data_IF_197026313179
#
_entry.id   IF_197026313179
#
_cell.length_a   1.000
_cell.length_b   1.000
_cell.length_c   1.000
_cell.angle_alpha   90.00
_cell.angle_beta   90.00
_cell.angle_gamma   90.00
#
_symmetry.space_group_name_H-M   'P 1'
#
loop_
_entity.id
_entity.type
_entity.pdbx_description
1 polymer ?
#
# COMPACT_ATOMS: atom_id res chain seq x y z
N UNK A 1 60.92 35.27 -24.09
CA UNK A 1 59.58 35.46 -24.06
C UNK A 1 58.68 34.36 -24.54
N UNK A 2 58.73 33.19 -23.51
CA UNK A 2 57.63 33.58 -22.17
C UNK A 2 56.02 33.07 -22.80
N UNK A 3 55.10 32.21 -23.25
CA UNK A 3 54.24 31.59 -22.52
C UNK A 3 52.96 31.02 -23.83
N UNK A 4 52.73 30.08 -23.68
CA UNK A 4 52.00 29.27 -23.10
C UNK A 4 50.19 28.74 -23.95
N UNK A 5 50.50 27.88 -25.09
CA UNK A 5 48.88 27.06 -25.64
C UNK A 5 48.27 27.03 -24.04
N UNK A 6 47.29 27.33 -24.46
CA UNK A 6 45.69 27.51 -23.35
C UNK A 6 44.93 26.55 -24.04
N UNK A 7 45.51 24.96 -23.95
CA UNK A 7 44.50 24.11 -23.92
C UNK A 7 43.77 23.53 -22.60
N UNK A 8 42.64 23.95 -22.84
CA UNK A 8 41.30 24.11 -21.79
C UNK A 8 40.89 22.73 -21.77
N UNK A 9 41.04 21.65 -20.68
CA UNK A 9 40.82 20.90 -20.23
C UNK A 9 39.13 21.08 -19.28
N UNK A 10 38.66 20.52 -19.90
CA UNK A 10 37.53 20.52 -19.53
C UNK A 10 37.21 19.04 -18.01
N UNK A 11 37.48 19.75 -17.02
CA UNK A 11 37.11 18.41 -16.27
C UNK A 11 35.68 17.96 -15.93
N UNK A 12 35.30 16.77 -16.33
CA UNK A 12 33.63 16.67 -16.47
C UNK A 12 34.24 15.60 -14.89
N UNK A 13 33.45 16.40 -13.76
CA UNK A 13 33.11 15.55 -12.84
C UNK A 13 32.35 14.84 -12.97
N UNK A 14 32.04 13.17 -13.65
CA UNK A 14 31.44 12.36 -13.56
C UNK A 14 30.75 12.25 -11.64
N UNK A 15 29.85 12.34 -11.59
CA UNK A 15 29.38 12.13 -10.57
C UNK A 15 28.64 10.49 -10.44
N UNK A 16 29.68 9.93 -9.91
CA UNK A 16 29.61 8.75 -9.84
C UNK A 16 28.41 8.34 -8.66
N UNK A 17 26.59 8.78 -8.61
CA UNK A 17 25.87 8.21 -8.12
C UNK A 17 25.97 6.89 -7.57
N UNK A 18 26.15 6.62 -6.32
CA UNK A 18 26.36 5.02 -5.56
C UNK A 18 25.45 4.80 -6.05
N UNK A 19 25.08 3.74 -6.50
CA UNK A 19 23.95 2.64 -6.37
C UNK A 19 23.69 2.63 -4.90
N UNK A 20 22.34 2.94 -4.58
CA UNK A 20 22.13 2.63 -3.18
C UNK A 20 22.50 1.28 -3.04
N UNK A 21 23.58 0.90 -1.72
CA UNK A 21 23.53 -0.45 -1.33
C UNK A 21 22.21 -0.77 -0.46
N UNK A 22 21.61 -2.05 -1.10
CA UNK A 22 20.47 -2.65 -0.43
C UNK A 22 21.25 -2.85 1.06
N UNK A 23 19.60 -3.40 2.11
CA UNK A 23 20.18 -3.59 3.66
C UNK A 23 21.20 -5.12 3.50
N UNK A 24 22.05 -5.16 4.39
CA UNK A 24 22.76 -7.00 4.40
C UNK A 24 22.37 -7.52 5.59
N UNK A 25 21.28 -7.39 6.35
CA UNK A 25 20.42 -7.99 6.86
C UNK A 25 20.92 -8.08 9.13
N UNK A 26 21.68 -7.16 8.92
CA UNK A 26 22.54 -6.58 9.97
C UNK A 26 21.54 -5.14 10.92
N UNK A 27 21.40 -5.50 12.00
CA UNK A 27 21.20 -3.85 12.88
C UNK A 27 22.76 -3.49 13.26
N UNK A 28 21.87 -1.65 13.04
CA UNK A 28 23.44 -0.84 13.82
C UNK A 28 22.10 0.71 14.82
N UNK A 29 22.89 0.93 15.60
CA UNK A 29 22.15 1.96 16.68
C UNK A 29 22.27 3.61 15.63
N UNK A 30 21.52 4.20 15.49
CA UNK A 30 21.43 5.47 15.02
C UNK A 30 22.91 6.19 15.53
N UNK A 31 23.56 6.73 14.49
CA UNK A 31 24.70 7.85 14.72
C UNK A 31 24.56 9.56 15.23
N UNK A 32 23.04 9.52 14.79
CA UNK A 32 22.71 11.15 14.89
C UNK A 32 20.90 11.10 15.40
N UNK A 33 21.59 12.86 15.81
CA UNK A 33 19.85 12.99 16.59
C UNK A 33 19.99 12.13 17.88
N UNK A 34 19.03 13.20 18.55
CA UNK A 34 19.20 12.05 20.11
C UNK A 34 17.33 11.92 20.27
N UNK A 35 16.89 11.80 19.03
CA UNK A 35 15.24 11.62 18.92
C UNK A 35 14.08 12.52 19.82
N UNK A 36 14.77 14.02 19.96
CA UNK A 36 14.22 15.23 19.81
C UNK A 36 13.23 15.58 18.74
N UNK A 37 12.12 16.63 18.68
CA UNK A 37 11.68 16.94 17.53
C UNK A 37 12.32 17.87 16.84
N UNK A 38 13.60 18.60 17.05
CA UNK A 38 14.71 19.15 16.57
C UNK A 38 15.74 18.66 15.94
N UNK A 39 16.08 17.47 16.84
CA UNK A 39 17.31 16.56 16.03
C UNK A 39 16.49 14.84 16.07
N UNK A 40 15.84 14.65 15.44
CA UNK A 40 15.19 13.18 15.40
C UNK A 40 16.34 12.27 15.17
N UNK A 41 16.03 10.82 15.51
CA UNK A 41 16.91 10.08 15.01
C UNK A 41 17.08 9.75 13.48
N UNK A 42 17.91 10.30 13.21
CA UNK A 42 17.96 10.13 11.91
C UNK A 42 17.99 8.14 11.10
N UNK A 43 17.37 7.80 10.09
CA UNK A 43 17.25 6.51 9.32
C UNK A 43 17.98 6.81 8.27
N UNK A 44 19.41 6.44 8.03
CA UNK A 44 20.35 6.95 7.14
C UNK A 44 20.11 5.39 6.10
N UNK A 45 20.08 4.08 7.00
CA UNK A 45 20.11 2.91 6.00
C UNK A 45 19.25 1.90 6.95
N UNK A 46 19.13 0.53 6.18
CA UNK A 46 18.06 -0.66 6.90
C UNK A 46 18.73 -0.94 7.94
N UNK A 47 19.58 -0.87 8.35
CA UNK A 47 20.54 -1.42 9.59
C UNK A 47 19.84 -0.22 10.70
N UNK A 48 19.72 0.92 10.69
CA UNK A 48 19.02 1.83 11.81
C UNK A 48 17.83 1.46 11.54
N UNK A 49 17.09 0.89 10.65
CA UNK A 49 15.26 0.08 10.74
C UNK A 49 15.44 -0.62 11.64
N UNK A 50 16.20 -1.51 10.99
CA UNK A 50 16.44 -3.65 11.80
C UNK A 50 16.63 -2.73 13.24
N UNK A 51 17.66 -1.93 13.56
CA UNK A 51 17.32 -1.66 15.04
C UNK A 51 16.58 -0.75 15.86
N UNK A 52 15.59 -0.17 15.42
CA UNK A 52 14.32 0.12 15.59
C UNK A 52 13.36 -0.73 15.76
N UNK A 53 13.43 -1.73 14.75
CA UNK A 53 12.26 -3.02 14.70
C UNK A 53 12.80 -3.82 16.07
N UNK A 54 14.24 -4.03 16.31
CA UNK A 54 14.97 -4.92 17.55
C UNK A 54 14.14 -4.17 18.60
N UNK A 55 14.28 -2.61 19.06
CA UNK A 55 14.44 -2.17 20.00
C UNK A 55 12.44 -1.85 20.58
N UNK A 56 11.96 -2.22 19.65
CA UNK A 56 10.56 -1.89 19.87
C UNK A 56 10.31 -3.60 20.46
N UNK A 57 10.71 -4.33 19.61
CA UNK A 57 10.37 -5.99 19.91
C UNK A 57 10.71 -6.38 20.98
N UNK A 58 12.09 -5.66 22.12
CA UNK A 58 12.28 -5.70 22.94
C UNK A 58 11.40 -4.97 24.18
N UNK A 59 10.56 -4.10 23.76
CA UNK A 59 9.66 -3.33 24.44
C UNK A 59 9.91 -1.77 24.83
N UNK A 60 10.99 -1.26 23.94
CA UNK A 60 11.23 0.39 24.11
C UNK A 60 10.01 0.49 22.80
N UNK A 61 9.25 1.42 23.39
CA UNK A 61 8.05 2.43 23.17
C UNK A 61 8.19 3.61 21.89
N UNK A 62 8.90 4.44 22.44
CA UNK A 62 9.88 5.40 22.14
C UNK A 62 8.49 6.55 22.19
N UNK A 63 7.80 6.55 22.66
CA UNK A 63 7.01 7.77 23.48
C UNK A 63 7.50 8.94 23.44
N UNK A 64 6.91 9.74 22.74
CA UNK A 64 7.88 11.12 22.32
C UNK A 64 8.81 11.39 21.79
N UNK A 65 9.74 10.52 20.92
CA UNK A 65 10.51 10.41 20.53
C UNK A 65 10.79 10.63 18.60
N UNK A 66 11.52 11.15 18.28
CA UNK A 66 11.18 11.33 16.78
C UNK A 66 12.06 11.14 16.22
N UNK A 67 11.38 10.42 14.55
CA UNK A 67 12.12 9.63 13.65
C UNK A 67 12.30 9.86 12.43
N UNK A 68 13.30 10.26 11.50
CA UNK A 68 13.34 10.85 10.11
C UNK A 68 14.20 9.80 9.06
N UNK A 69 13.75 9.94 8.33
CA UNK A 69 14.07 8.98 6.82
C UNK A 69 14.51 10.21 6.43
N UNK A 70 15.98 9.47 5.79
CA UNK A 70 17.09 11.02 5.48
C UNK A 70 16.77 10.39 3.69
N UNK A 71 16.92 9.33 3.06
CA UNK A 71 16.86 8.80 1.56
C UNK A 71 15.64 7.51 1.61
N UNK A 72 15.34 7.09 0.34
CA UNK A 72 14.62 5.78 -0.01
C UNK A 72 15.48 4.69 0.69
N UNK A 73 14.95 4.16 0.99
CA UNK A 73 15.72 2.19 1.83
C UNK A 73 15.10 1.30 0.46
N UNK A 74 16.27 0.62 0.11
CA UNK A 74 16.53 -1.16 -0.43
C UNK A 74 16.86 -1.68 0.74
N UNK A 75 15.61 -2.53 0.96
CA UNK A 75 15.71 -3.66 1.98
C UNK A 75 15.83 -5.16 1.74
N UNK A 76 16.66 -5.30 -0.32
CA UNK A 76 17.28 -6.64 -0.24
C UNK A 76 16.36 -7.86 -0.23
N UNK A 77 15.06 -7.71 -0.38
CA UNK A 77 14.30 -8.90 -0.83
C UNK A 77 14.44 -10.00 -1.56
N UNK A 78 14.66 -9.04 -3.29
CA UNK A 78 15.52 -10.20 -4.00
C UNK A 78 16.55 -10.74 -4.07
N UNK A 79 17.47 -10.07 -2.66
CA UNK A 79 18.28 -11.37 -2.07
C UNK A 79 18.09 -12.02 -1.24
N UNK A 80 16.66 -12.23 -0.71
CA UNK A 80 16.28 -13.19 -0.08
C UNK A 80 16.07 -12.65 1.44
N UNK A 81 16.54 -11.24 1.38
CA UNK A 81 16.28 -10.70 3.29
C UNK A 81 15.17 -11.15 3.53
N UNK A 82 14.83 -10.62 4.62
CA UNK A 82 13.21 -11.01 5.45
C UNK A 82 13.91 -9.83 6.34
N UNK A 83 12.52 -8.84 6.74
CA UNK A 83 12.47 -7.73 7.90
C UNK A 83 11.68 -8.31 8.65
N UNK A 84 12.08 -8.20 9.88
CA UNK A 84 11.05 -8.12 11.21
C UNK A 84 10.23 -6.79 11.40
N UNK A 85 8.89 -7.13 11.51
CA UNK A 85 8.23 -5.89 11.95
C UNK A 85 8.53 -5.11 13.11
N UNK A 86 8.12 -3.54 12.76
CA UNK A 86 8.66 -2.62 14.21
C UNK A 86 7.15 -3.25 14.98
N UNK A 87 7.57 -3.78 15.86
CA UNK A 87 6.64 -4.15 17.74
C UNK A 87 5.61 -5.21 16.41
N UNK A 88 5.25 -6.17 17.71
CA UNK A 88 4.42 -7.28 17.71
C UNK A 88 2.88 -6.97 18.62
N UNK A 89 1.57 -7.25 17.49
CA UNK A 89 0.67 -7.22 17.93
C UNK A 89 0.19 -8.59 18.32
N UNK A 90 -0.47 -9.08 19.93
CA UNK A 90 -0.31 -10.15 20.70
C UNK A 90 -1.10 -9.41 21.75
N UNK A 91 -2.31 -8.61 21.69
CA UNK A 91 -3.65 -9.07 22.87
C UNK A 91 -4.12 -10.08 22.61
N UNK A 92 -4.52 -10.59 23.86
CA UNK A 92 -5.78 -12.30 23.72
C UNK A 92 -5.86 -12.48 25.10
N UNK A 93 -6.92 -13.74 24.84
CA UNK A 93 -7.46 -14.04 26.53
C UNK A 93 -7.17 -15.38 26.11
N UNK A 94 -6.84 -15.62 27.50
CA UNK A 94 -5.83 -17.17 27.77
C UNK A 94 -7.60 -18.19 27.97
N UNK A 95 -8.05 -18.89 27.43
CA UNK A 95 -8.90 -20.03 27.59
C UNK A 95 -8.25 -21.00 28.01
N UNK A 96 -7.03 -21.08 28.31
CA UNK A 96 -6.30 -22.28 29.34
C UNK A 96 -6.69 -22.15 30.65
N UNK A 97 -7.00 -20.78 31.20
CA UNK A 97 -6.73 -20.98 32.66
C UNK A 97 -8.26 -20.57 32.71
N UNK A 98 -9.46 -21.62 33.42
CA UNK A 98 -10.51 -21.79 34.16
C UNK A 98 -11.01 -20.50 35.05
N UNK A 99 -9.56 -19.87 35.85
CA UNK A 99 -9.83 -19.13 36.29
C UNK A 99 -9.98 -16.95 36.03
N UNK A 100 -9.62 -17.52 34.22
CA UNK A 100 -9.75 -16.49 34.02
C UNK A 100 -11.45 -16.33 33.42
N UNK A 101 -12.45 -15.77 34.69
CA UNK A 101 -13.42 -15.97 34.26
C UNK A 101 -13.75 -14.13 33.33
N UNK A 102 -15.12 -14.01 32.80
CA UNK A 102 -15.43 -12.68 32.16
C UNK A 102 -14.55 -11.78 32.42
N UNK A 103 -14.36 -11.06 34.17
CA UNK A 103 -13.78 -10.34 34.69
C UNK A 103 -12.49 -10.19 34.67
N UNK A 104 -11.80 -11.15 33.93
CA UNK A 104 -10.43 -10.73 34.21
C UNK A 104 -9.33 -10.24 32.97
N UNK A 105 -10.04 -9.77 32.14
CA UNK A 105 -9.71 -8.88 30.94
C UNK A 105 -9.07 -9.23 29.93
N UNK A 106 -8.64 -8.87 28.95
CA UNK A 106 -7.70 -8.66 27.93
C UNK A 106 -6.16 -8.80 28.34
N UNK A 107 -5.25 -9.95 28.11
CA UNK A 107 -3.63 -9.68 28.18
C UNK A 107 -3.14 -8.93 27.19
N UNK A 108 -2.75 -7.94 27.80
CA UNK A 108 -2.25 -7.16 26.64
C UNK A 108 -0.04 -7.30 26.44
N UNK A 109 -0.32 -7.84 25.77
CA UNK A 109 0.79 -8.25 25.55
C UNK A 109 1.62 -8.02 23.94
N UNK A 110 1.04 -6.97 23.50
CA UNK A 110 1.84 -6.51 22.31
C UNK A 110 2.78 -5.25 22.32
N UNK A 111 3.48 -5.37 21.39
CA UNK A 111 4.61 -4.37 22.04
C UNK A 111 4.23 -3.26 20.54
N UNK A 112 4.24 -2.32 21.21
CA UNK A 112 3.57 -1.15 20.49
C UNK A 112 4.49 0.39 20.00
N UNK A 113 4.58 0.48 18.93
CA UNK A 113 5.73 1.44 18.48
C UNK A 113 4.77 2.89 18.79
N UNK A 114 4.98 4.02 19.65
CA UNK A 114 4.40 5.03 20.35
C UNK A 114 5.00 6.73 19.77
N UNK A 115 6.01 6.66 19.13
CA UNK A 115 6.36 7.98 18.82
C UNK A 115 6.18 8.37 17.59
N UNK A 116 7.55 9.30 17.00
CA UNK A 116 6.69 9.90 15.53
C UNK A 116 7.68 9.23 14.49
N UNK A 117 7.13 8.66 13.34
CA UNK A 117 7.97 8.23 11.92
C UNK A 117 7.75 9.21 10.96
N UNK A 118 8.84 9.70 10.54
CA UNK A 118 8.66 10.58 9.42
C UNK A 118 8.81 10.45 8.14
N UNK A 119 8.48 9.26 7.78
CA UNK A 119 9.77 9.27 6.04
C UNK A 119 9.95 10.28 5.18
N UNK A 120 9.37 11.76 5.31
CA UNK A 120 10.39 12.76 4.73
C UNK A 120 10.23 12.20 3.56
N UNK A 121 8.53 11.91 2.71
CA UNK A 121 8.31 11.64 1.26
C UNK A 121 9.32 10.55 0.58
N UNK A 122 9.79 10.20 1.44
CA UNK A 122 10.59 8.79 1.06
C UNK A 122 9.96 7.60 1.00
N UNK A 123 10.65 6.28 0.22
CA UNK A 123 10.16 4.69 0.69
C UNK A 123 10.67 4.22 0.97
N UNK A 124 10.46 3.08 1.63
CA UNK A 124 11.09 2.18 2.03
C UNK A 124 10.79 0.91 0.54
N UNK A 125 11.53 0.29 0.35
CA UNK A 125 11.37 -0.80 -1.03
C UNK A 125 12.42 -1.75 -0.99
N UNK A 126 11.18 -3.14 -2.10
CA UNK A 126 12.37 -4.24 -2.05
C UNK A 126 11.93 -4.88 -0.45
N UNK A 127 11.14 -4.44 0.50
CA UNK A 127 11.16 -5.04 1.91
C UNK A 127 10.04 -6.45 1.73
N UNK A 128 10.47 -7.75 2.55
CA UNK A 128 9.63 -8.76 2.63
C UNK A 128 10.03 -8.42 3.92
N UNK A 129 8.06 -8.06 4.07
CA UNK A 129 8.07 -8.68 5.62
C UNK A 129 7.46 -9.69 6.17
N UNK A 130 7.42 -10.36 6.46
CA UNK A 130 6.72 -12.09 6.79
C UNK A 130 6.38 -12.31 8.26
N UNK A 131 5.68 -13.27 8.34
CA UNK A 131 5.29 -13.69 9.50
C UNK A 131 5.98 -15.21 10.17
N UNK A 132 6.20 -14.11 11.29
CA UNK A 132 7.47 -15.67 12.32
C UNK A 132 6.44 -16.38 12.78
N UNK A 133 4.78 -16.22 13.29
CA UNK A 133 4.38 -17.24 14.19
C UNK A 133 3.25 -17.72 14.45
N UNK A 134 2.54 -19.11 13.77
CA UNK A 134 1.48 -19.35 13.81
C UNK A 134 0.61 -19.21 15.12
N UNK A 135 1.25 -19.15 16.45
CA UNK A 135 0.68 -18.56 18.03
C UNK A 135 0.26 -17.19 17.80
N UNK A 136 0.29 -15.96 17.48
CA UNK A 136 0.41 -14.75 17.39
C UNK A 136 -1.34 -14.29 16.72
N UNK A 137 -2.11 -13.52 17.58
CA UNK A 137 -2.97 -12.84 17.07
C UNK A 137 -3.33 -12.19 16.14
N UNK A 138 -2.17 -12.21 15.07
CA UNK A 138 -2.09 -11.32 14.00
C UNK A 138 -1.32 -9.63 13.82
N UNK A 139 -1.59 -9.25 13.29
CA UNK A 139 -0.56 -7.56 13.03
C UNK A 139 0.37 -7.74 12.21
N UNK A 140 0.41 -7.65 10.87
CA UNK A 140 1.62 -7.73 10.46
C UNK A 140 1.64 -6.83 9.56
N UNK A 141 2.96 -5.78 9.28
CA UNK A 141 3.14 -4.39 8.62
C UNK A 141 4.64 -4.16 9.07
N UNK A 142 4.99 -3.10 8.24
CA UNK A 142 5.95 -2.56 8.45
C UNK A 142 6.31 -2.05 10.13
N UNK A 143 5.19 -1.38 10.73
CA UNK A 143 5.17 -1.63 11.93
C UNK A 143 4.22 -3.19 12.33
N UNK A 144 3.99 -3.97 13.06
CA UNK A 144 3.41 -4.91 13.63
C UNK A 144 1.87 -3.93 14.33
N UNK A 145 2.39 -3.56 15.34
CA UNK A 145 1.70 -2.44 16.51
C UNK A 145 1.67 -1.05 16.45
N UNK A 146 0.88 -0.39 16.23
CA UNK A 146 1.07 1.01 17.25
C UNK A 146 0.39 1.62 18.14
N UNK A 147 0.68 2.38 18.98
CA UNK A 147 0.03 2.07 19.81
C UNK A 147 -0.75 4.24 20.39
N UNK A 148 -1.07 4.39 20.99
CA UNK A 148 -1.76 5.80 21.38
C UNK A 148 -0.42 6.61 21.36
N UNK A 149 -0.87 7.60 20.29
CA UNK A 149 0.26 8.98 20.25
C UNK A 149 1.54 8.63 19.18
N UNK A 150 1.45 7.26 18.49
CA UNK A 150 2.26 7.32 17.30
C UNK A 150 1.76 7.79 16.57
N UNK A 151 2.44 8.51 15.73
CA UNK A 151 2.47 9.12 14.29
C UNK A 151 3.42 8.28 13.26
N UNK A 152 2.80 7.89 12.41
CA UNK A 152 3.31 7.54 10.59
C UNK A 152 3.24 8.53 9.74
N UNK A 153 4.07 8.67 9.03
CA UNK A 153 3.96 10.37 8.16
C UNK A 153 4.67 10.30 7.19
N UNK A 154 4.47 11.22 6.13
CA UNK A 154 5.26 10.80 4.71
C UNK A 154 6.30 9.77 4.58
N UNK A 155 5.62 8.52 4.47
CA UNK A 155 6.43 7.30 3.92
C UNK A 155 5.65 6.20 3.17
N UNK A 156 5.70 6.00 2.04
CA UNK A 156 5.67 5.00 1.28
C UNK A 156 6.24 3.76 1.10
N UNK A 157 5.42 2.69 1.04
CA UNK A 157 5.98 1.23 1.02
C UNK A 157 5.97 0.80 -0.42
N UNK A 158 7.10 1.10 -1.40
CA UNK A 158 7.02 0.55 -2.63
C UNK A 158 7.32 -0.93 -3.57
N UNK A 159 6.99 -0.43 -4.74
CA UNK A 159 6.36 -1.48 -5.72
C UNK A 159 7.10 -2.90 -5.74
N UNK A 160 7.71 -2.93 -5.05
CA UNK A 160 9.12 -4.17 -5.02
C UNK A 160 8.82 -5.24 -3.20
N UNK A 161 7.92 -4.29 -2.91
CA UNK A 161 7.65 -4.91 -1.42
C UNK A 161 6.90 -5.80 -1.21
N UNK A 162 6.57 -6.99 -0.39
CA UNK A 162 5.91 -7.78 -0.19
C UNK A 162 5.55 -7.72 1.37
N UNK A 163 4.42 -7.91 1.97
CA UNK A 163 3.92 -8.20 3.39
C UNK A 163 3.39 -9.70 3.33
N UNK A 164 4.08 -10.37 3.27
CA UNK A 164 3.50 -11.68 3.93
C UNK A 164 2.59 -12.06 5.19
N UNK A 165 1.64 -12.06 5.69
CA UNK A 165 0.96 -11.88 6.80
C UNK A 165 0.05 -12.81 6.86
N UNK A 166 -0.91 -12.77 7.75
CA UNK A 166 -2.37 -13.36 8.59
C UNK A 166 -3.09 -12.76 8.78
N UNK A 167 -3.89 -12.81 10.20
CA UNK A 167 -5.17 -11.92 10.42
C UNK A 167 -4.31 -10.90 10.61
N UNK A 168 -5.23 -9.25 10.52
CA UNK A 168 -4.66 -8.18 10.52
C UNK A 168 -3.40 -7.39 10.16
N UNK A 169 -3.34 -8.06 8.77
CA UNK A 169 -2.36 -7.32 7.43
C UNK A 169 -2.54 -6.00 6.71
N UNK A 170 -1.94 -5.16 7.23
CA UNK A 170 -1.43 -3.99 6.49
C UNK A 170 0.45 -3.82 6.03
N UNK A 171 0.27 -3.14 4.87
CA UNK A 171 1.85 -2.49 4.19
C UNK A 171 2.14 -1.55 5.53
N UNK A 172 1.85 -0.87 5.95
CA UNK A 172 2.51 -0.10 7.07
C UNK A 172 2.14 -0.67 8.47
N UNK A 173 0.77 -1.03 8.90
CA UNK A 173 0.37 -1.33 10.15
C UNK A 173 -0.12 -2.20 10.53
N UNK A 174 -0.16 -3.14 11.03
CA UNK A 174 -0.34 -4.43 11.05
C UNK A 174 -1.86 -3.89 12.15
N UNK A 175 -2.24 -3.97 13.16
CA UNK A 175 -2.54 -2.89 14.31
C UNK A 175 -2.76 -1.88 14.98
N UNK A 176 -3.43 -0.88 14.90
CA UNK A 176 -3.54 0.27 15.03
C UNK A 176 -4.61 0.39 16.75
N UNK A 177 -3.13 0.60 18.15
CA UNK A 177 -3.88 0.52 18.94
C UNK A 177 -4.18 2.40 19.40
N UNK A 178 -5.10 2.93 18.76
CA UNK A 178 -5.41 4.05 18.37
C UNK A 178 -3.69 4.81 17.71
N UNK A 179 -3.33 6.29 17.65
CA UNK A 179 -2.69 6.67 16.77
C UNK A 179 -2.84 7.54 14.96
N UNK A 180 -2.12 8.16 14.13
CA UNK A 180 -2.30 8.40 13.31
C UNK A 180 -1.49 7.87 12.01
N UNK A 181 -1.49 7.90 11.17
CA UNK A 181 -1.00 7.23 9.82
C UNK A 181 -1.38 8.53 8.80
N UNK A 182 -0.25 9.35 8.32
CA UNK A 182 -0.96 10.46 7.43
C UNK A 182 -0.12 10.61 6.41
N UNK A 183 -0.32 10.95 5.38
CA UNK A 183 0.27 11.36 3.86
C UNK A 183 1.34 9.98 3.62
N UNK A 184 0.72 8.92 3.55
CA UNK A 184 1.25 8.04 3.20
C UNK A 184 0.62 6.69 2.29
N UNK A 185 1.72 6.29 1.44
CA UNK A 185 1.19 4.99 0.59
C UNK A 185 1.78 3.93 0.55
N UNK A 186 0.97 2.91 0.05
CA UNK A 186 1.40 1.74 -0.45
C UNK A 186 1.20 1.74 -1.73
N UNK A 187 2.37 0.79 -2.71
CA UNK A 187 2.39 0.46 -4.08
C UNK A 187 2.90 -1.54 -3.72
N UNK A 188 3.18 -1.59 -2.67
CA UNK A 188 3.20 -2.71 -2.50
C UNK A 188 2.35 -3.99 -2.39
N UNK A 189 2.63 -5.07 -2.20
CA UNK A 189 1.67 -6.44 -2.05
C UNK A 189 1.91 -6.80 -0.76
N UNK A 190 0.32 -7.00 -0.66
CA UNK A 190 -0.03 -7.92 0.61
C UNK A 190 -0.68 -9.16 0.34
N UNK A 191 0.44 -10.43 0.49
CA UNK A 191 0.18 -11.51 0.19
C UNK A 191 0.08 -12.44 1.99
N UNK A 192 -1.47 -12.02 1.84
CA UNK A 192 -2.33 -13.16 3.10
C UNK A 192 -2.71 -14.27 2.68
N UNK A 193 -1.65 -14.89 3.94
CA UNK A 193 -1.70 -17.22 3.75
C UNK A 193 -2.98 -17.41 4.23
N UNK A 194 -3.31 -16.61 5.49
CA UNK A 194 -4.31 -17.34 5.64
C UNK A 194 -4.92 -15.80 6.63
N UNK A 195 -6.42 -15.98 7.34
CA UNK A 195 -6.58 -15.06 8.14
C UNK A 195 -8.04 -14.10 7.64
N UNK A 196 -8.76 -13.30 8.14
CA UNK A 196 -9.59 -12.92 7.93
C UNK A 196 -9.82 -11.06 7.34
N UNK A 197 -8.74 -10.72 7.72
CA UNK A 197 -8.80 -8.63 7.92
C UNK A 197 -7.20 -8.85 6.88
N UNK A 198 -7.51 -7.95 6.08
CA UNK A 198 -6.32 -6.90 5.67
C UNK A 198 -7.15 -5.84 5.40
N UNK A 199 -5.69 -4.76 5.27
CA UNK A 199 -6.20 -3.47 4.66
C UNK A 199 -4.66 -2.67 3.78
N UNK A 200 -5.18 -2.49 2.64
CA UNK A 200 -3.77 -1.66 1.77
C UNK A 200 -2.34 -1.04 2.69
N UNK A 201 -2.97 -0.43 3.87
CA UNK A 201 -2.10 0.58 4.37
C UNK A 201 -2.15 0.27 6.10
N UNK A 202 -3.69 -0.63 6.56
CA UNK A 202 -3.56 -0.41 7.98
C UNK A 202 -4.09 -2.33 7.80
N UNK A 203 -4.13 -3.15 8.54
CA UNK A 203 -4.97 -4.29 8.92
C UNK A 203 -6.04 -3.94 9.75
N UNK A 204 -5.79 -3.60 11.09
CA UNK A 204 -7.13 -3.35 11.60
C UNK A 204 -6.62 -2.11 12.54
N UNK A 205 -7.70 -2.30 13.58
CA UNK A 205 -7.09 -1.07 14.79
C UNK A 205 -8.62 -0.43 15.70
N UNK A 206 -8.37 0.33 16.44
CA UNK A 206 -9.58 1.13 17.37
C UNK A 206 -8.82 2.56 18.18
N UNK A 207 -9.62 3.59 18.07
CA UNK A 207 -9.55 4.59 18.13
C UNK A 207 -8.15 5.27 17.50
N UNK A 208 -7.88 4.99 16.24
CA UNK A 208 -7.24 5.39 15.41
C UNK A 208 -7.88 6.84 14.06
N UNK A 209 -7.06 7.28 13.92
CA UNK A 209 -6.85 7.89 12.09
C UNK A 209 -5.82 7.68 11.01
N UNK A 210 -6.62 7.51 10.18
CA UNK A 210 -5.60 7.21 8.52
C UNK A 210 -6.50 8.38 8.00
N UNK A 211 -5.84 9.69 7.70
CA UNK A 211 -5.74 10.64 6.61
C UNK A 211 -5.03 10.96 5.38
N UNK A 212 -5.23 11.70 4.48
CA UNK A 212 -4.81 11.91 3.14
C UNK A 212 -3.41 10.88 2.70
N UNK A 213 -3.82 9.32 2.70
CA UNK A 213 -3.42 8.24 2.22
C UNK A 213 -4.04 7.73 1.35
N UNK A 214 -2.73 6.49 0.61
CA UNK A 214 -3.33 5.85 -0.63
C UNK A 214 -2.96 3.97 -0.41
N UNK A 215 -3.87 3.65 -1.06
CA UNK A 215 -3.21 2.13 -1.50
C UNK A 215 -3.47 2.12 -3.72
N UNK A 216 -2.20 1.71 -3.93
CA UNK A 216 -1.97 1.37 -5.51
C UNK A 216 -1.40 0.13 -5.62
N UNK A 217 -0.81 -0.37 -4.60
CA UNK A 217 -0.46 -1.85 -4.47
C UNK A 217 -1.55 -3.07 -4.20
N UNK A 218 -1.32 -4.61 -4.53
CA UNK A 218 -2.22 -5.37 -4.45
C UNK A 218 -2.91 -5.96 -3.25
N UNK A 219 -3.65 -5.71 -2.62
CA UNK A 219 -4.46 -6.26 -1.49
C UNK A 219 -4.94 -7.96 -1.67
N UNK A 220 -4.85 -9.17 -1.11
CA UNK A 220 -5.39 -10.37 -0.94
C UNK A 220 -5.87 -10.08 0.51
N UNK A 221 -7.01 -11.03 0.50
CA UNK A 221 -6.97 -11.09 1.62
C UNK A 221 -8.59 -12.13 1.40
N UNK A 222 -9.01 -12.27 2.95
CA UNK A 222 -10.28 -13.00 2.94
C UNK A 222 -11.56 -12.13 3.06
N UNK A 223 -12.26 -12.12 3.96
CA UNK A 223 -13.50 -11.75 4.79
C UNK A 223 -13.65 -9.86 4.65
N UNK A 224 -12.87 -9.29 5.81
CA UNK A 224 -12.39 -8.04 5.17
C UNK A 224 -11.31 -7.53 4.63
N UNK A 225 -11.33 -7.72 3.45
CA UNK A 225 -9.89 -7.50 2.34
C UNK A 225 -10.53 -6.07 2.05
N UNK A 226 -9.49 -5.39 2.51
CA UNK A 226 -9.97 -4.08 1.96
C UNK A 226 -8.61 -2.99 1.65
N UNK A 227 -8.94 -1.57 0.53
CA UNK A 227 -8.10 -0.84 0.28
C UNK A 227 -7.14 0.10 1.06
N UNK A 228 -7.98 0.52 2.12
CA UNK A 228 -7.07 1.57 3.11
C UNK A 228 -6.81 0.59 4.26
N UNK A 229 -8.05 0.39 5.16
CA UNK A 229 -8.28 -0.72 6.77
C UNK A 229 -9.02 -1.85 6.70
N UNK A 230 -8.86 -3.00 6.85
CA UNK A 230 -9.57 -4.01 7.00
C UNK A 230 -10.38 -3.64 8.23
N UNK A 231 -10.20 -3.63 9.23
CA UNK A 231 -11.64 -3.42 10.43
C UNK A 231 -11.27 -1.96 11.13
N UNK A 232 -12.56 -1.64 11.61
CA UNK A 232 -12.09 -0.11 12.57
C UNK A 232 -12.75 -0.01 13.57
N UNK A 233 -12.60 0.71 14.51
CA UNK A 233 -13.32 0.12 15.83
C UNK A 233 -13.20 1.72 16.63
N UNK A 234 -13.80 1.68 17.64
CA UNK A 234 -14.20 2.18 18.93
C UNK A 234 -13.38 4.24 18.34
N UNK A 235 -14.77 4.98 17.66
CA UNK A 235 -14.53 5.77 17.17
C UNK A 235 -13.37 6.25 15.83
N UNK A 236 -13.08 5.53 15.15
CA UNK A 236 -11.46 5.36 14.10
C UNK A 236 -12.57 6.12 13.33
N UNK A 237 -11.12 7.14 12.71
CA UNK A 237 -11.80 8.21 11.07
C UNK A 237 -10.86 7.60 10.41
N UNK A 238 -11.41 7.76 8.97
CA UNK A 238 -10.57 7.34 7.76
C UNK A 238 -10.75 8.50 6.98
N UNK A 239 -10.28 9.57 6.50
CA UNK A 239 -10.76 10.72 5.75
C UNK A 239 -9.50 11.03 4.50
N UNK A 240 -9.60 11.66 3.30
CA UNK A 240 -9.29 12.03 1.97
C UNK A 240 -8.43 10.87 2.01
N UNK A 241 -9.08 9.36 1.33
CA UNK A 241 -8.02 8.07 1.06
C UNK A 241 -8.74 7.87 -0.26
N UNK A 242 -7.80 7.37 -0.49
CA UNK A 242 -8.53 6.87 -2.11
C UNK A 242 -7.27 5.11 -2.29
N UNK A 243 -8.16 4.23 -2.88
CA UNK A 243 -7.65 2.94 -2.90
C UNK A 243 -8.21 2.55 -4.70
N UNK A 244 -6.50 2.67 -5.66
CA UNK A 244 -6.72 2.19 -6.80
C UNK A 244 -5.66 0.79 -7.19
N UNK A 245 -5.84 0.40 -5.90
CA UNK A 245 -5.28 -1.10 -5.91
C UNK A 245 -6.10 -2.39 -6.10
N UNK A 246 -5.32 -3.29 -6.95
CA UNK A 246 -6.43 -4.43 -6.84
C UNK A 246 -6.83 -4.79 -5.17
N UNK A 247 -7.97 -5.40 -5.13
CA UNK A 247 -8.31 -6.21 -4.42
C UNK A 247 -8.59 -7.93 -4.53
N UNK A 248 -8.10 -8.95 -4.22
CA UNK A 248 -8.59 -10.14 -4.60
C UNK A 248 -8.41 -10.82 -3.31
N UNK A 249 -9.97 -11.33 -3.14
CA UNK A 249 -10.37 -12.01 -2.20
C UNK A 249 -11.22 -13.07 -2.55
N UNK A 250 -11.29 -13.94 -1.54
CA UNK A 250 -11.57 -15.53 -2.09
C UNK A 250 -12.90 -15.52 -0.23
N UNK A 251 -13.23 -14.35 0.01
CA UNK A 251 -14.15 -14.27 1.18
C UNK A 251 -15.56 -13.66 0.66
N UNK A 252 -16.56 -12.71 1.94
CA UNK A 252 -17.35 -12.29 1.80
C UNK A 252 -17.26 -10.77 2.01
N UNK A 253 -17.84 -9.64 1.52
CA UNK A 253 -17.61 -8.24 1.95
C UNK A 253 -15.95 -7.73 1.72
N UNK A 254 -15.63 -7.78 0.60
CA UNK A 254 -14.24 -7.20 0.20
C UNK A 254 -14.45 -5.99 0.06
N UNK A 255 -13.56 -4.87 0.19
CA UNK A 255 -14.33 -3.21 0.08
C UNK A 255 -13.21 -2.21 -0.43
N UNK A 256 -13.49 -1.38 -1.25
CA UNK A 256 -13.25 -0.71 -1.95
C UNK A 256 -11.86 0.53 -0.95
N UNK A 257 -12.12 0.56 0.12
CA UNK A 257 -11.72 1.48 1.56
C UNK A 257 -11.97 1.00 2.51
N UNK A 258 -12.75 0.59 3.10
CA UNK A 258 -13.23 -0.12 4.61
C UNK A 258 -13.52 -1.34 4.65
N UNK A 259 -13.34 -2.18 5.07
CA UNK A 259 -13.81 -3.91 5.32
C UNK A 259 -15.01 -4.11 6.57
N UNK A 260 -14.71 -3.64 7.54
CA UNK A 260 -15.87 -3.53 8.37
C UNK A 260 -15.59 -2.30 9.40
N UNK A 261 -16.11 -1.33 8.94
CA UNK A 261 -16.48 -0.13 10.39
C UNK A 261 -17.63 -0.53 11.30
N UNK A 262 -16.83 -1.08 12.57
CA UNK A 262 -17.53 -1.30 13.72
C UNK A 262 -18.01 0.60 14.46
N UNK A 263 -17.62 0.99 14.71
CA UNK A 263 -17.38 2.37 15.16
C UNK A 263 -16.43 3.71 14.85
N UNK A 264 -17.22 4.55 14.54
CA UNK A 264 -16.38 5.37 13.80
C UNK A 264 -16.96 6.31 12.34
N UNK A 265 -16.19 6.83 11.83
CA UNK A 265 -16.26 7.59 10.28
C UNK A 265 -15.63 7.64 9.68
N UNK A 266 -15.75 7.50 7.99
CA UNK A 266 -15.65 7.79 7.22
C UNK A 266 -15.47 9.17 5.94
N UNK A 267 -14.80 9.52 5.47
CA UNK A 267 -15.45 10.87 4.71
C UNK A 267 -14.09 11.26 3.61
N UNK A 268 -14.90 11.50 2.43
CA UNK A 268 -13.73 12.46 1.56
C UNK A 268 -13.14 11.07 0.55
N UNK A 269 -13.43 9.66 0.66
CA UNK A 269 -12.88 9.01 0.41
C UNK A 269 -13.00 8.49 -1.30
N UNK A 270 -12.10 7.62 -1.88
CA UNK A 270 -13.01 6.67 -3.25
C UNK A 270 -12.42 5.33 -3.25
N UNK A 271 -12.84 4.74 -3.94
CA UNK A 271 -12.29 3.46 -4.54
C UNK A 271 -12.40 3.82 -6.62
N UNK A 272 -11.28 3.06 -6.89
CA UNK A 272 -10.49 2.95 -8.74
C UNK A 272 -11.09 1.80 -8.42
N UNK A 273 -9.77 1.17 -7.30
CA UNK A 273 -9.39 -0.19 -7.72
C UNK A 273 -10.27 -1.23 -7.87
N UNK A 274 -10.12 -2.34 -8.67
CA UNK A 274 -10.48 -3.53 -9.66
C UNK A 274 -10.50 -4.37 -8.61
N UNK A 275 -11.81 -5.32 -8.46
CA UNK A 275 -12.00 -6.21 -7.54
C UNK A 275 -11.67 -7.98 -8.30
N UNK A 276 -11.11 -8.49 -7.97
CA UNK A 276 -11.23 -10.01 -8.12
C UNK A 276 -11.46 -10.88 -7.18
N UNK A 277 -12.86 -11.22 -6.85
CA UNK A 277 -13.41 -11.83 -6.41
C UNK A 277 -14.88 -12.83 -6.70
N UNK A 278 -15.34 -13.84 -6.02
CA UNK A 278 -16.30 -14.62 -6.35
C UNK A 278 -17.75 -14.28 -5.69
N UNK A 279 -17.37 -13.14 -4.77
CA UNK A 279 -18.78 -12.94 -4.24
C UNK A 279 -19.21 -11.20 -4.81
N UNK A 280 -20.29 -10.68 -4.37
CA UNK A 280 -20.52 -9.17 -4.58
C UNK A 280 -19.83 -7.86 -3.40
N UNK A 281 -18.33 -7.14 -4.79
CA UNK A 281 -17.81 -6.44 -4.03
C UNK A 281 -17.92 -5.51 -3.40
N UNK A 282 -17.29 -4.57 -2.39
CA UNK A 282 -18.30 -3.80 -1.66
C UNK A 282 -17.68 -2.22 -2.16
N UNK A 283 -18.46 -1.21 -2.74
CA UNK A 283 -17.13 -0.48 -3.75
C UNK A 283 -16.65 0.41 -2.84
N UNK A 284 -16.95 0.97 -1.50
CA UNK A 284 -16.20 1.77 -0.39
C UNK A 284 -16.12 0.94 1.12
N UNK A 285 -17.15 0.86 1.49
CA UNK A 285 -17.64 0.10 2.72
C UNK A 285 -17.98 -1.25 2.82
N UNK A 286 -17.53 -2.20 3.21
CA UNK A 286 -17.94 -3.70 3.61
C UNK A 286 -19.07 -3.66 4.43
N UNK A 287 -18.90 -3.96 5.57
CA UNK A 287 -19.85 -3.87 6.72
C UNK A 287 -19.75 -2.94 7.85
N UNK A 288 -21.10 -2.67 8.43
CA UNK A 288 -20.79 -1.20 9.30
C UNK A 288 -21.76 -1.86 10.88
N UNK A 289 -21.54 -1.03 11.71
CA UNK A 289 -22.07 -1.25 12.78
C UNK A 289 -23.32 -0.02 12.51
N UNK A 290 -24.37 0.17 13.83
CA UNK A 290 -25.34 1.07 13.79
C UNK A 290 -24.86 2.01 14.19
N UNK A 291 -24.99 3.19 13.70
CA UNK A 291 -24.73 4.73 14.72
C UNK A 291 -23.14 5.07 13.46
N UNK A 292 -22.51 4.19 12.96
CA UNK A 292 -21.24 4.80 12.15
C UNK A 292 -21.97 6.45 10.55
N UNK A 293 -20.48 6.77 10.99
CA UNK A 293 -20.85 8.16 9.78
C UNK A 293 -20.33 7.98 8.76
N UNK A 294 -21.08 7.73 7.48
CA UNK A 294 -20.70 7.71 6.07
C UNK A 294 -20.59 9.40 5.08
N UNK A 295 -19.93 9.45 5.07
CA UNK A 295 -19.87 10.68 4.13
C UNK A 295 -19.44 11.29 3.25
N UNK A 296 -19.27 11.54 2.29
CA UNK A 296 -18.77 11.72 0.45
C UNK A 296 -17.68 10.86 0.29
N UNK A 297 -18.00 9.99 0.29
CA UNK A 297 -17.66 8.34 -0.20
C UNK A 297 -18.18 8.14 -1.84
N UNK A 298 -17.46 7.68 -2.71
CA UNK A 298 -17.57 7.63 -4.09
C UNK A 298 -16.56 6.06 -4.44
N UNK A 299 -17.45 5.62 -5.46
CA UNK A 299 -16.18 4.61 -6.43
C UNK A 299 -16.61 4.39 -7.72
N UNK A 300 -15.69 4.61 -8.49
CA UNK A 300 -16.04 3.40 -10.10
C UNK A 300 -17.16 2.71 -10.38
N UNK A 301 -17.83 2.74 -11.28
CA UNK A 301 -18.90 2.47 -11.15
C UNK A 301 -17.80 0.83 -12.43
N UNK A 302 -18.38 -0.24 -11.54
CA UNK A 302 -17.89 -1.97 -12.42
C UNK A 302 -18.97 -2.89 -12.07
N UNK A 303 -18.75 -4.03 -13.32
CA UNK A 303 -20.18 -4.54 -13.39
C UNK A 303 -19.73 -5.66 -11.78
N UNK A 304 -20.93 -5.58 -11.16
CA UNK A 304 -20.93 -6.73 -10.03
C UNK A 304 -21.07 -5.64 -8.88
N UNK A 305 -20.20 -4.63 -8.90
CA UNK A 305 -19.89 -3.76 -7.82
C UNK A 305 -20.91 -2.90 -7.19
N UNK A 306 -21.09 -3.08 -6.15
CA UNK A 306 -22.38 -2.57 -4.82
C UNK A 306 -21.92 -1.86 -3.95
N UNK A 307 -22.74 -0.61 -3.38
CA UNK A 307 -22.28 -0.25 -2.32
C UNK A 307 -24.00 0.64 -1.97
N UNK A 308 -25.01 -0.20 -0.68
CA UNK A 308 -25.92 0.85 -0.47
C UNK A 308 -25.86 1.92 0.44
N UNK A 309 -24.48 1.84 0.98
CA UNK A 309 -24.34 2.48 2.33
C UNK A 309 -24.79 4.01 1.63
N UNK A 310 -25.95 4.62 2.83
CA UNK A 310 -25.83 6.37 2.66
C UNK A 310 -24.74 6.98 2.81
N UNK A 311 -24.31 7.63 1.99
CA UNK A 311 -22.85 8.56 2.20
C UNK A 311 -22.21 7.77 0.48
N UNK A 312 -22.24 6.59 0.35
CA UNK A 312 -21.61 6.50 -0.77
C UNK A 312 -22.33 5.90 -2.46
N UNK A 313 -21.94 6.80 -3.16
CA UNK A 313 -22.08 7.06 -4.58
C UNK A 313 -21.55 6.47 -5.47
N UNK A 314 -21.96 5.40 -6.24
CA UNK A 314 -20.96 5.48 -7.67
C UNK A 314 -20.80 6.70 -8.85
N UNK A 315 -19.89 6.53 -9.21
CA UNK A 315 -19.94 7.14 -10.55
C UNK A 315 -19.32 6.93 -11.61
N UNK A 316 -19.31 7.03 -12.97
CA UNK A 316 -18.84 6.95 -13.88
C UNK A 316 -17.67 7.66 -14.43
N UNK A 317 -16.34 6.45 -14.87
CA UNK A 317 -14.84 7.19 -14.86
C UNK A 317 -15.15 8.25 -15.90
N UNK A 318 -16.17 9.04 -16.14
CA UNK A 318 -16.16 10.15 -17.10
C UNK A 318 -16.73 11.39 -16.04
N UNK A 319 -17.23 11.07 -14.94
CA UNK A 319 -17.81 11.57 -13.93
C UNK A 319 -16.39 12.00 -12.80
N UNK A 320 -15.55 10.99 -12.49
CA UNK A 320 -14.67 10.79 -11.39
C UNK A 320 -13.58 11.64 -12.57
N UNK A 321 -13.22 11.78 -13.46
CA UNK A 321 -12.15 12.62 -14.55
C UNK A 321 -12.80 14.22 -14.34
N UNK A 322 -13.49 14.30 -13.79
CA UNK A 322 -14.47 15.93 -13.76
C UNK A 322 -13.91 17.28 -12.93
N UNK A 323 -13.66 17.52 -13.48
CA UNK A 323 -13.59 18.83 -12.29
C UNK A 323 -14.44 19.16 -11.49
N UNK A 324 -15.82 18.70 -11.66
CA UNK A 324 -17.20 19.03 -10.48
C UNK A 324 -17.03 17.26 -9.72
N UNK A 325 -16.23 16.76 -10.15
CA UNK A 325 -15.99 15.61 -8.74
C UNK A 325 -14.92 15.98 -7.88
N UNK A 326 -14.13 16.73 -8.67
CA UNK A 326 -13.11 17.17 -7.64
C UNK A 326 -13.18 18.49 -6.62
N UNK A 327 -14.14 19.13 -7.35
CA UNK A 327 -14.91 20.11 -6.37
C UNK A 327 -15.58 19.79 -5.26
N UNK A 328 -16.76 18.68 -5.83
CA UNK A 328 -17.13 17.81 -4.51
C UNK A 328 -16.42 17.07 -3.48
N UNK A 329 -14.71 16.44 -4.21
CA UNK A 329 -14.38 15.59 -3.27
C UNK A 329 -13.57 16.54 -2.23
N UNK A 330 -13.08 18.21 -2.88
CA UNK A 330 -13.06 19.05 -1.78
C UNK A 330 -13.97 19.62 -0.95
N UNK A 331 -15.01 20.21 -1.33
CA UNK A 331 -16.27 20.68 -0.82
C UNK A 331 -16.09 22.18 -0.17
N UNK A 332 -15.74 22.34 1.24
CA UNK A 332 -15.47 23.20 2.05
C UNK A 332 -13.75 23.04 2.80
N UNK A 333 -13.34 22.07 2.54
CA UNK A 333 -11.71 21.36 3.19
C UNK A 333 -10.89 22.93 2.78
N UNK A 334 -10.08 22.90 3.99
CA UNK A 334 -8.92 24.53 3.98
C UNK A 334 -8.02 24.03 4.82
N UNK A 335 -6.71 23.67 3.68
CA UNK A 335 -6.39 23.73 2.55
C UNK A 335 -6.87 22.30 1.83
N UNK A 336 -7.18 22.44 0.56
CA UNK A 336 -7.85 21.38 -0.49
C UNK A 336 -7.01 20.24 -0.70
N UNK A 337 -7.40 19.11 -0.14
CA UNK A 337 -6.77 17.83 0.18
C UNK A 337 -6.66 17.40 -1.10
N UNK A 338 -7.57 17.65 -2.48
CA UNK A 338 -7.67 17.12 -3.67
C UNK A 338 -7.08 17.66 -4.48
N UNK A 339 -6.41 17.74 -5.50
CA UNK A 339 -5.76 18.00 -6.70
C UNK A 339 -5.79 17.04 -8.24
N UNK A 340 -6.56 17.88 -9.58
CA UNK A 340 -6.12 16.77 -10.83
C UNK A 340 -4.81 16.13 -10.42
N UNK A 341 -4.56 15.17 -11.47
CA UNK A 341 -4.00 14.54 -12.00
C UNK A 341 -3.33 15.35 -12.97
N UNK A 342 -2.37 15.79 -13.32
CA UNK A 342 -1.81 16.44 -14.11
C UNK A 342 -0.53 15.22 -14.64
N UNK A 343 -0.17 14.53 -13.87
CA UNK A 343 0.88 13.88 -14.37
C UNK A 343 0.63 12.68 -14.48
N UNK A 344 -1.03 12.25 -14.64
CA UNK A 344 -1.32 10.48 -14.43
C UNK A 344 -0.61 9.73 -13.66
N UNK A 345 -0.43 10.16 -12.75
CA UNK A 345 0.31 9.11 -12.00
C UNK A 345 -0.67 8.28 -11.23
N UNK A 346 -1.73 8.26 -10.94
CA UNK A 346 -3.26 7.47 -10.67
C UNK A 346 -4.47 7.48 -12.15
N UNK A 347 -4.15 7.65 -13.33
CA UNK A 347 -4.75 7.43 -14.47
C UNK A 347 -5.58 8.62 -14.66
N UNK A 348 -5.46 10.05 -14.50
CA UNK A 348 -6.16 11.27 -14.18
C UNK A 348 -6.85 11.64 -13.06
N UNK A 349 -7.32 10.34 -12.81
CA UNK A 349 -7.72 10.53 -11.36
C UNK A 349 -8.13 11.68 -10.29
N UNK A 350 -8.55 12.03 -9.50
CA UNK A 350 -8.20 13.31 -8.89
C UNK A 350 -6.87 12.10 -7.61
N UNK A 351 -5.83 13.17 -7.05
CA UNK A 351 -5.15 12.94 -6.49
C UNK A 351 -4.78 13.43 -5.23
N UNK A 352 -3.92 13.53 -3.76
CA UNK A 352 -3.72 14.36 -2.57
C UNK A 352 -3.02 15.41 -3.03
N UNK A 353 -2.97 16.64 -2.58
CA UNK A 353 -2.33 17.52 -2.87
C UNK A 353 -0.75 17.58 -2.58
N UNK A 354 -0.44 16.86 -1.40
CA UNK A 354 1.08 16.25 -0.87
C UNK A 354 1.58 15.22 -2.08
N UNK A 355 1.28 14.50 -3.39
CA UNK A 355 1.56 13.88 -4.15
C UNK A 355 1.73 14.38 -5.31
N UNK A 356 1.80 15.81 -5.68
CA UNK A 356 2.17 16.83 -6.52
C UNK A 356 3.52 17.74 -5.72
N UNK A 357 3.66 17.55 -4.65
CA UNK A 357 4.59 18.04 -4.19
C UNK A 357 6.26 17.91 -3.99
N UNK A 358 6.45 16.55 -5.05
CA UNK A 358 7.64 15.72 -4.73
C UNK A 358 8.24 15.75 -5.99
N UNK A 359 7.75 16.09 -7.04
CA UNK A 359 8.79 16.24 -8.72
C UNK A 359 9.06 17.81 -8.84
N UNK A 360 10.43 17.65 -7.89
CA UNK A 360 11.08 18.08 -9.02
C UNK A 360 12.66 17.27 -8.75
N UNK A 361 12.65 16.37 -9.70
CA UNK A 361 13.95 15.60 -9.34
C UNK A 361 13.70 13.98 -10.20
N UNK A 362 13.84 14.07 -11.64
CA UNK A 362 14.56 12.59 -11.83
C UNK A 362 13.72 11.63 -11.55
N UNK A 363 12.40 11.04 -12.69
CA UNK A 363 11.90 10.07 -12.73
C UNK A 363 13.32 9.05 -12.90
N UNK A 364 13.40 8.08 -11.81
CA UNK A 364 13.52 6.65 -12.40
C UNK A 364 13.09 5.94 -12.96
N UNK A 365 13.08 6.10 -14.14
CA UNK A 365 11.93 4.58 -15.28
C UNK A 365 11.76 4.03 -14.37
N UNK A 366 10.95 3.59 -13.91
CA UNK A 366 10.74 2.07 -14.15
C UNK A 366 11.06 1.52 -14.94
N UNK A 367 11.52 1.02 -15.39
CA UNK A 367 11.40 -0.17 -16.63
C UNK A 367 10.47 -1.41 -16.43
N UNK A 368 9.42 -0.34 -17.21
CA UNK A 368 8.48 -1.40 -17.68
C UNK A 368 8.44 -2.34 -18.35
N UNK A 369 8.03 -3.77 -18.72
CA UNK A 369 8.80 -4.69 -19.17
C UNK A 369 8.50 -4.16 -20.72
N UNK A 370 9.65 -4.27 -21.40
CA UNK A 370 9.24 -3.64 -23.14
C UNK A 370 8.82 -4.80 -23.99
N UNK A 371 7.57 -4.64 -24.02
CA UNK A 371 7.14 -5.59 -25.16
C UNK A 371 5.73 -4.49 -25.76
N UNK A 372 5.81 -5.25 -27.16
CA UNK A 372 4.62 -4.92 -27.67
C UNK A 372 3.51 -5.89 -27.75
N UNK A 373 2.58 -5.39 -27.37
CA UNK A 373 1.13 -5.85 -27.25
C UNK A 373 0.28 -5.19 -28.84
N UNK A 374 -0.50 -5.98 -29.07
CA UNK A 374 -1.85 -5.82 -30.33
C UNK A 374 -2.72 -6.75 -30.23
N UNK A 375 -3.98 -6.26 -30.57
CA UNK A 375 -5.02 -7.02 -30.77
C UNK A 375 -5.45 -7.18 -32.44
N UNK A 376 -5.58 -8.16 -32.66
CA UNK A 376 -6.47 -8.51 -34.41
C UNK A 376 -7.30 -9.81 -33.78
N UNK A 377 -8.52 -8.96 -34.65
CA UNK A 377 -9.65 -10.04 -34.28
C UNK A 377 -10.15 -10.72 -32.47
N UNK A 378 -9.58 -11.89 -32.25
CA UNK A 378 -9.78 -12.46 -31.07
C UNK A 378 -8.21 -12.83 -30.44
N UNK A 379 -6.89 -12.74 -30.92
CA UNK A 379 -5.90 -12.78 -31.08
C UNK A 379 -5.26 -11.71 -30.47
N UNK A 380 -4.67 -11.72 -29.14
CA UNK A 380 -3.50 -10.99 -28.75
C UNK A 380 -2.43 -11.47 -28.62
N UNK A 381 -1.66 -10.58 -29.37
CA UNK A 381 -0.04 -11.02 -29.63
C UNK A 381 0.96 -10.48 -28.94
N UNK A 382 1.92 -10.66 -28.23
CA UNK A 382 3.12 -10.28 -27.61
C UNK A 382 4.03 -10.06 -28.23
N UNK A 383 4.98 -9.59 -28.29
CA UNK A 383 6.37 -9.26 -28.46
C UNK A 383 7.18 -8.89 -27.34
N UNK A 384 8.04 -9.71 -26.91
CA UNK A 384 9.14 -9.41 -26.17
C UNK A 384 10.19 -8.43 -26.33
N UNK A 385 10.79 -7.36 -26.30
CA UNK A 385 12.04 -6.96 -26.33
C UNK A 385 13.05 -7.73 -26.10
N UNK A 386 12.82 -7.73 -24.89
CA UNK A 386 14.55 -8.32 -23.70
C UNK A 386 14.41 -9.33 -23.35
N UNK A 387 13.35 -10.50 -23.54
CA UNK A 387 12.85 -11.82 -23.41
C UNK A 387 12.91 -13.05 -24.63
N UNK A 388 13.10 -14.04 -24.42
CA UNK A 388 12.56 -15.18 -25.70
C UNK A 388 11.27 -15.36 -25.17
N UNK A 389 10.52 -15.46 -23.93
CA UNK A 389 9.46 -16.14 -23.38
C UNK A 389 8.95 -15.20 -22.19
N UNK A 390 7.40 -15.46 -22.10
CA UNK A 390 6.96 -14.81 -21.08
C UNK A 390 5.66 -15.53 -20.70
N UNK A 391 4.98 -15.42 -19.15
CA UNK A 391 3.78 -15.73 -19.09
C UNK A 391 2.83 -14.65 -19.38
N UNK A 392 1.37 -14.94 -20.11
CA UNK A 392 0.46 -13.90 -20.53
C UNK A 392 -0.68 -14.23 -19.61
N UNK A 393 -1.28 -13.54 -18.88
CA UNK A 393 -2.48 -13.73 -17.69
C UNK A 393 -3.40 -12.90 -18.48
N UNK A 394 -4.55 -13.40 -19.14
CA UNK A 394 -6.09 -12.82 -19.01
C UNK A 394 -7.07 -12.98 -18.44
N UNK A 395 -7.91 -11.77 -17.88
CA UNK A 395 -8.32 -11.83 -16.97
C UNK A 395 -9.49 -11.17 -17.86
N UNK A 396 -10.97 -11.34 -17.21
CA UNK A 396 -12.27 -11.20 -17.71
C UNK A 396 -12.04 -9.23 -16.82
N UNK A 397 -13.61 -8.60 -17.30
CA UNK A 397 -13.56 -7.83 -16.34
C UNK A 397 -14.29 -7.87 -14.96
N UNK A 398 -13.90 -9.28 -14.52
CA UNK A 398 -14.63 -9.97 -13.06
C UNK A 398 -13.33 -10.48 -12.75
N UNK A 399 -12.51 -10.11 -13.30
CA UNK A 399 -11.00 -10.16 -12.49
C UNK A 399 -10.44 -12.00 -12.90
N UNK A 400 -11.41 -12.81 -13.29
CA UNK A 400 -11.19 -14.20 -13.54
C UNK A 400 -10.95 -14.33 -14.63
N UNK A 401 -9.01 -15.25 -14.19
CA UNK A 401 -8.07 -15.95 -15.36
C UNK A 401 -8.97 -16.68 -16.07
N UNK A 402 -8.78 -16.02 -17.49
CA UNK A 402 -9.33 -16.67 -18.60
C UNK A 402 -8.52 -18.01 -19.39
N UNK A 403 -7.00 -16.96 -18.96
CA UNK A 403 -5.63 -17.49 -20.00
C UNK A 403 -4.75 -17.57 -19.17
N UNK A 404 -3.98 -18.45 -18.53
CA UNK A 404 -2.31 -18.46 -17.93
C UNK A 404 -1.99 -19.27 -19.05
N UNK A 405 -0.78 -18.89 -19.54
CA UNK A 405 -0.24 -19.14 -20.69
C UNK A 405 1.47 -18.78 -20.35
N UNK A 406 2.69 -19.84 -20.48
CA UNK A 406 3.63 -19.12 -21.18
C UNK A 406 3.67 -19.09 -22.68
N UNK A 407 4.11 -17.76 -23.24
CA UNK A 407 4.24 -18.05 -24.51
C UNK A 407 5.64 -17.41 -24.94
N UNK A 408 6.13 -18.00 -26.56
CA UNK A 408 6.95 -17.54 -26.79
C UNK A 408 7.17 -15.80 -27.77
N UNK A 409 8.26 -15.34 -27.88
CA UNK A 409 7.89 -13.63 -28.30
C UNK A 409 7.43 -13.90 -29.62
N UNK A 410 6.40 -13.18 -29.81
CA UNK A 410 5.75 -13.35 -31.23
C UNK A 410 4.38 -14.34 -31.20
N UNK A 411 4.34 -15.07 -30.09
CA UNK A 411 3.05 -15.53 -30.07
C UNK A 411 1.88 -14.99 -29.86
N UNK A 412 0.66 -15.38 -30.45
CA UNK A 412 -0.60 -15.24 -29.55
C UNK A 412 -1.30 -16.16 -28.79
N UNK A 413 -2.15 -15.17 -27.96
CA UNK A 413 -3.26 -16.26 -26.88
C UNK A 413 -4.61 -15.30 -27.83
N UNK A 414 -5.45 -16.60 -27.41
CA UNK A 414 -6.82 -16.49 -27.81
C UNK A 414 -7.79 -16.81 -27.42
N UNK A 415 -8.93 -15.19 -27.21
CA UNK A 415 -9.95 -15.06 -26.08
C UNK A 415 -11.31 -14.99 -26.94
N UNK A 416 -12.03 -16.53 -26.52
CA UNK A 416 -12.89 -16.67 -27.87
C UNK A 416 -14.30 -15.72 -27.82
N UNK A 417 -14.55 -14.93 -26.81
CA UNK A 417 -15.69 -14.25 -25.99
C UNK A 417 -15.34 -12.80 -26.19
N UNK A 418 -16.37 -12.29 -26.89
CA UNK A 418 -16.20 -10.72 -27.35
C UNK A 418 -16.41 -9.96 -25.72
N UNK A 419 -15.44 -8.86 -25.31
CA UNK A 419 -15.67 -8.35 -23.92
C UNK A 419 -13.99 -7.16 -23.83
N UNK A 420 -14.01 -6.68 -22.96
CA UNK A 420 -12.86 -5.99 -22.02
C UNK A 420 -12.11 -6.83 -21.20
N UNK A 421 -10.80 -6.89 -21.49
CA UNK A 421 -9.95 -7.69 -21.03
C UNK A 421 -8.79 -7.20 -20.10
N UNK A 422 -8.46 -7.72 -18.68
CA UNK A 422 -7.17 -6.94 -18.49
C UNK A 422 -5.55 -8.23 -19.23
N UNK A 423 -4.78 -7.74 -19.35
CA UNK A 423 -3.58 -8.52 -19.75
C UNK A 423 -2.65 -8.43 -19.24
N UNK A 424 -2.18 -9.40 -17.93
CA UNK A 424 -0.76 -8.82 -17.88
C UNK A 424 0.32 -10.00 -18.40
N UNK A 425 1.61 -9.16 -18.67
CA UNK A 425 2.67 -10.04 -18.76
C UNK A 425 3.70 -9.68 -18.19
N UNK A 426 4.21 -11.17 -18.28
CA UNK A 426 5.40 -11.02 -16.88
C UNK A 426 6.79 -11.99 -17.99
N UNK A 427 7.63 -11.36 -17.64
CA UNK A 427 9.08 -12.09 -18.10
C UNK A 427 9.97 -11.69 -17.32
N UNK A 428 11.44 -12.62 -17.29
CA UNK A 428 12.31 -11.33 -15.99
C UNK A 428 11.98 -11.12 -14.84
N UNK A 429 11.17 -11.41 -14.25
CA UNK A 429 11.05 -10.44 -13.17
C UNK A 429 10.53 -9.12 -13.19
N UNK A 430 9.85 -8.55 -14.46
CA UNK A 430 9.55 -7.30 -15.16
C UNK A 430 7.67 -7.93 -15.22
N UNK A 431 6.82 -6.89 -15.33
CA UNK A 431 5.59 -6.90 -15.76
C UNK A 431 5.22 -5.85 -16.64
N UNK A 432 4.16 -6.35 -17.47
CA UNK A 432 3.32 -5.15 -18.17
C UNK A 432 1.70 -5.43 -17.84
N UNK A 433 0.86 -4.21 -17.74
CA UNK A 433 -0.44 -4.48 -17.66
C UNK A 433 -1.17 -3.80 -17.95
N UNK A 434 -2.00 -4.41 -19.13
CA UNK A 434 -2.91 -3.56 -20.36
C UNK A 434 -4.33 -3.70 -19.93
N UNK A 435 -5.37 -2.64 -20.65
CA UNK A 435 -6.66 -3.50 -20.87
C UNK A 435 -6.95 -3.30 -22.37
N UNK A 436 -7.77 -4.52 -22.41
CA UNK A 436 -8.36 -4.25 -23.86
C UNK A 436 -9.20 -4.85 -24.61
N UNK A 437 -9.73 -4.56 -25.30
CA UNK A 437 -10.97 -4.51 -26.21
C UNK A 437 -10.94 -5.83 -27.43
N UNK A 438 -11.77 -6.64 -27.38
CA UNK A 438 -12.69 -7.99 -28.03
C UNK A 438 -13.35 -7.74 -28.66
N UNK A 439 -13.69 -7.35 -30.41
CA UNK A 439 -14.99 -6.65 -31.02
C UNK A 439 -15.67 -7.62 -31.79
#
# INVERSE_FOLDING_TARGET
MKKYYLSLLMAIMAIAVSAQEPWDGTSASWTNGDGSSEKPYLIENGQHLAFLAEQVLAGETYAGKFFLLTKDLDMGADKGLKFDPIGMYDDYIDTSNPNQGEDQGIIEASKCFSGVFDGNGKKIDNIHIYYIDEMSVGGTGLFGCIGKGAIIQNLGIGEKSTIEGMDQTGALVGYMKGGLVQYCYNEGTIDMKSGMISGGLVGGGENGKIANCYNRGMVTGTTYAAGIIGFADKDFIVENCYNNGMIYSTGFTPAGVIGYLCSGRISNCYNAGLFVIDDTPMGVVGDIDAGVIIENCYFLEADGVENEHAGVTSKTNDEMLSVDFLNVLNGTQSPAPWVADVNTVNEGLPILAWQISGTTGMQATQQELDCELFVENQAVYVTFESSESGEVIVMDMTGRTIIDKTIQSGDSVIILDKGIYIVMVKADGQQHITKIAIK
#
